data_IF_968469084305
#
_entry.id   IF_968469084305
#
_cell.length_a   1.000
_cell.length_b   1.000
_cell.length_c   1.000
_cell.angle_alpha   90.00
_cell.angle_beta   90.00
_cell.angle_gamma   90.00
#
_symmetry.space_group_name_H-M   'P 1'
#
loop_
_entity.id
_entity.type
_entity.pdbx_description
1 polymer ?
#
# COMPACT_ATOMS: atom_id res chain seq x y z
N UNK A 1 15.42 1.34 -1.98
CA UNK A 1 16.62 2.43 -1.38
C UNK A 1 16.14 1.96 0.19
N UNK A 2 15.65 2.12 0.60
CA UNK A 2 14.25 2.24 1.85
C UNK A 2 15.01 0.76 2.39
N UNK A 3 14.02 -0.15 1.79
CA UNK A 3 13.85 -1.44 2.32
C UNK A 3 14.70 -2.05 2.34
N UNK A 4 15.99 -1.67 1.62
CA UNK A 4 17.32 -2.64 1.75
C UNK A 4 18.17 -1.86 2.83
N UNK A 5 17.84 -0.44 2.94
CA UNK A 5 18.69 -0.02 4.29
C UNK A 5 18.12 -0.29 5.67
N UNK A 6 16.42 -0.67 5.49
CA UNK A 6 16.05 -1.59 6.62
C UNK A 6 16.78 -3.36 6.56
N UNK A 7 16.85 -4.07 5.93
CA UNK A 7 17.21 -4.81 6.08
C UNK A 7 18.73 -5.53 6.33
N UNK A 8 19.59 -4.61 5.92
CA UNK A 8 21.09 -4.60 6.02
C UNK A 8 21.46 -4.17 7.23
N UNK A 9 20.35 -2.86 7.81
CA UNK A 9 20.38 -3.10 9.80
C UNK A 9 19.26 -3.63 10.76
N UNK A 10 18.84 -4.77 10.03
CA UNK A 10 17.96 -5.44 10.62
C UNK A 10 17.49 -4.89 11.71
N UNK A 11 16.26 -3.97 10.80
CA UNK A 11 15.27 -3.15 11.26
C UNK A 11 14.09 -3.48 11.51
N UNK A 12 14.06 -4.53 10.03
CA UNK A 12 12.73 -4.74 9.57
C UNK A 12 11.59 -5.60 11.45
N UNK A 13 12.64 -6.62 11.85
CA UNK A 13 11.98 -7.39 13.38
C UNK A 13 11.97 -6.41 14.06
N UNK A 14 12.78 -5.66 14.68
CA UNK A 14 12.29 -4.68 15.97
C UNK A 14 11.69 -3.60 15.32
N UNK A 15 11.31 -2.85 14.18
CA UNK A 15 10.54 -2.53 13.86
C UNK A 15 8.79 -2.79 14.00
N UNK A 16 8.55 -3.97 13.89
CA UNK A 16 7.50 -4.46 13.22
C UNK A 16 7.24 -5.30 15.19
N UNK A 17 7.97 -5.19 15.79
CA UNK A 17 7.64 -5.60 17.65
C UNK A 17 7.39 -3.84 17.87
N UNK A 18 8.16 -3.55 17.69
CA UNK A 18 7.98 -1.72 18.30
C UNK A 18 6.30 -1.34 17.93
N UNK A 19 6.09 -1.49 16.80
CA UNK A 19 4.43 -0.76 16.35
C UNK A 19 3.63 -1.97 17.22
N UNK A 20 3.49 -3.36 17.16
CA UNK A 20 2.79 -4.46 17.81
C UNK A 20 2.80 -4.31 19.58
N UNK A 21 3.78 -3.53 20.00
CA UNK A 21 3.76 -3.46 21.13
C UNK A 21 3.57 -1.90 21.41
N UNK A 22 2.60 -0.91 21.04
CA UNK A 22 1.57 0.17 20.41
C UNK A 22 2.52 1.15 20.49
N UNK A 23 3.76 1.50 19.84
CA UNK A 23 4.35 2.24 19.11
C UNK A 23 3.29 2.43 17.88
N UNK A 24 3.23 4.04 17.72
CA UNK A 24 2.48 4.72 16.38
C UNK A 24 3.60 4.56 15.62
N UNK A 25 3.10 4.28 14.26
CA UNK A 25 3.33 4.02 13.36
C UNK A 25 3.15 5.34 12.35
N UNK A 26 4.21 5.88 11.48
CA UNK A 26 3.56 6.94 10.53
C UNK A 26 4.26 6.89 9.31
N UNK A 27 3.40 6.91 8.46
CA UNK A 27 4.37 6.40 7.10
C UNK A 27 3.91 6.90 5.88
N UNK A 28 4.16 8.01 5.22
CA UNK A 28 4.37 9.20 3.93
C UNK A 28 4.94 8.12 2.59
N UNK A 29 4.73 8.15 1.62
CA UNK A 29 5.17 7.36 0.50
C UNK A 29 6.03 6.46 0.61
N UNK A 30 7.09 6.12 -0.05
CA UNK A 30 7.66 4.50 0.63
C UNK A 30 8.07 4.80 2.18
N UNK A 31 7.44 5.36 2.82
CA UNK A 31 7.25 4.66 4.40
C UNK A 31 5.27 4.40 4.48
N UNK A 32 5.10 4.42 3.78
CA UNK A 32 3.41 4.05 3.71
C UNK A 32 3.97 2.64 2.90
N UNK A 33 4.39 2.26 1.51
CA UNK A 33 4.83 0.93 1.12
C UNK A 33 5.33 0.25 2.34
N UNK A 34 6.32 0.45 2.72
CA UNK A 34 7.07 -0.22 3.90
C UNK A 34 5.87 -1.10 5.19
N UNK A 35 5.18 -0.25 4.88
CA UNK A 35 4.28 -0.82 6.24
C UNK A 35 3.31 -1.83 5.83
N UNK A 36 2.90 -1.83 4.80
CA UNK A 36 2.16 -3.08 4.09
C UNK A 36 2.99 -4.57 3.75
N UNK A 37 2.26 -5.55 3.23
CA UNK A 37 3.03 -7.04 3.07
C UNK A 37 4.39 -6.69 2.51
N UNK A 38 4.15 -6.34 1.26
CA UNK A 38 5.64 -6.00 0.95
C UNK A 38 5.65 -4.97 -0.54
N UNK A 39 6.97 -4.16 -0.99
CA UNK A 39 6.53 -3.17 -1.43
C UNK A 39 6.27 -3.22 -2.94
N UNK A 40 5.63 -4.81 -3.48
CA UNK A 40 5.33 -4.56 -5.05
C UNK A 40 4.79 -3.84 -5.65
N UNK A 41 3.63 -2.56 -5.03
CA UNK A 41 2.99 -1.82 -5.27
C UNK A 41 3.30 -0.66 -5.50
N UNK A 42 4.93 -0.29 -5.27
CA UNK A 42 5.63 0.87 -5.59
C UNK A 42 5.48 1.53 -7.12
N UNK A 43 5.80 2.22 -7.14
CA UNK A 43 6.14 3.54 -8.25
C UNK A 43 7.42 3.49 -8.71
N UNK A 44 8.22 3.43 -7.20
CA UNK A 44 9.72 3.81 -6.91
C UNK A 44 10.27 3.00 -8.37
N UNK A 45 11.30 3.55 -9.06
CA UNK A 45 11.79 2.96 -10.04
C UNK A 45 13.23 1.61 -9.00
N UNK A 46 13.43 0.40 -9.50
CA UNK A 46 13.83 -0.55 -9.20
C UNK A 46 15.62 0.00 -9.10
N UNK A 47 16.46 1.12 -8.12
CA UNK A 47 17.42 1.74 -8.67
C UNK A 47 18.49 0.69 -7.57
N UNK A 48 18.28 -0.14 -6.82
CA UNK A 48 18.75 -1.09 -6.09
C UNK A 48 18.35 -2.27 -5.69
N UNK A 49 18.63 -3.44 -5.15
CA UNK A 49 17.67 -4.59 -4.70
C UNK A 49 17.80 -4.93 -3.76
N UNK A 50 16.79 -4.80 -2.59
CA UNK A 50 16.57 -5.39 -1.43
C UNK A 50 16.37 -6.97 -1.21
N UNK A 51 17.29 -7.68 -0.49
CA UNK A 51 17.28 -9.56 0.09
C UNK A 51 15.76 -9.88 -0.64
N UNK A 52 15.00 -9.26 0.10
CA UNK A 52 13.40 -9.95 -0.75
C UNK A 52 12.60 -8.54 -0.67
N UNK A 53 11.59 -8.56 -1.43
CA UNK A 53 10.27 -7.39 -1.62
C UNK A 53 9.44 -7.61 -0.53
N UNK A 54 9.01 -8.37 0.80
CA UNK A 54 8.57 -8.46 1.75
C UNK A 54 8.88 -6.96 2.93
N UNK A 55 8.02 -6.61 3.41
CA UNK A 55 7.95 -5.62 4.26
C UNK A 55 7.83 -5.53 5.52
N UNK A 56 7.60 -4.84 6.42
CA UNK A 56 7.47 -4.48 7.69
C UNK A 56 6.17 -5.29 8.00
N UNK A 57 4.95 -5.30 7.24
CA UNK A 57 3.66 -6.24 7.28
C UNK A 57 2.60 -5.52 8.50
N UNK A 58 2.50 -4.55 8.69
CA UNK A 58 2.03 -3.83 9.76
C UNK A 58 0.64 -3.99 9.40
N UNK A 59 0.48 -3.61 7.65
CA UNK A 59 -0.99 -3.57 7.41
C UNK A 59 -0.74 -5.04 6.50
N UNK A 60 -2.22 -6.25 6.29
CA UNK A 60 -1.88 -7.07 5.74
C UNK A 60 -2.41 -6.70 4.03
N UNK A 61 -2.23 -6.25 3.39
CA UNK A 61 -2.16 -5.38 2.54
C UNK A 61 -1.45 -4.65 1.58
N UNK A 62 -1.20 -4.83 0.18
CA UNK A 62 -0.11 -3.77 -0.22
C UNK A 62 -0.44 -1.81 -0.59
N UNK A 63 0.67 -1.42 -0.56
CA UNK A 63 0.05 0.00 -0.64
C UNK A 63 0.37 0.69 -1.85
N UNK A 64 -0.58 1.30 -2.57
CA UNK A 64 0.21 2.49 -3.76
C UNK A 64 -0.28 3.76 -3.40
N UNK A 65 0.85 4.35 -2.74
CA UNK A 65 0.69 5.57 -2.38
C UNK A 65 0.69 6.48 -3.81
N UNK A 66 0.36 7.70 -3.77
CA UNK A 66 0.50 8.30 -5.12
C UNK A 66 0.01 8.09 -6.67
N UNK A 67 -1.27 6.82 -5.85
CA UNK A 67 -2.31 6.53 -7.15
C UNK A 67 -2.95 7.78 -8.06
N UNK A 68 -2.55 7.42 -9.45
CA UNK A 68 -3.12 8.43 -10.14
C UNK A 68 -4.29 7.83 -10.71
N UNK A 69 -5.65 8.27 -11.15
CA UNK A 69 -6.43 7.97 -11.76
C UNK A 69 -5.86 8.42 -13.48
N UNK A 70 -6.05 6.86 -14.29
CA UNK A 70 -6.01 7.41 -15.71
C UNK A 70 -6.43 8.34 -16.54
N UNK A 71 -5.36 9.19 -16.78
CA UNK A 71 -6.30 10.42 -18.18
C UNK A 71 -6.46 10.04 -19.15
N UNK A 72 -7.51 9.97 -19.20
CA UNK A 72 -8.50 10.39 -21.10
C UNK A 72 -8.22 10.73 -22.17
N UNK A 73 -7.48 12.27 -21.71
CA UNK A 73 -6.64 12.76 -23.00
C UNK A 73 -5.36 12.25 -23.02
N UNK A 74 -4.23 11.47 -22.26
CA UNK A 74 -3.42 10.93 -22.84
C UNK A 74 -3.05 10.17 -23.91
N UNK A 75 -2.05 10.41 -24.29
CA UNK A 75 -1.55 9.79 -25.82
C UNK A 75 -0.29 9.00 -25.83
N UNK A 76 0.07 8.99 -24.01
CA UNK A 76 1.08 7.98 -23.96
C UNK A 76 0.19 6.13 -23.93
N UNK A 77 1.02 5.69 -24.31
CA UNK A 77 0.93 4.12 -24.76
C UNK A 77 1.40 3.26 -23.38
N UNK A 78 2.24 3.86 -22.51
CA UNK A 78 2.42 2.99 -21.39
C UNK A 78 1.28 2.44 -20.54
N UNK A 79 1.36 1.63 -19.79
CA UNK A 79 0.33 1.19 -18.89
C UNK A 79 0.26 2.22 -17.65
N UNK A 80 -1.52 2.52 -17.38
CA UNK A 80 -1.92 3.25 -16.53
C UNK A 80 -1.73 2.80 -15.43
N UNK A 81 -1.74 3.51 -14.27
CA UNK A 81 -1.76 2.50 -12.94
C UNK A 81 -2.65 1.34 -12.69
N UNK A 82 -4.00 1.53 -13.11
CA UNK A 82 -4.93 0.66 -12.68
C UNK A 82 -4.47 -0.83 -13.57
N UNK A 83 -4.16 -0.71 -14.75
CA UNK A 83 -3.30 -1.66 -15.49
C UNK A 83 -1.98 -2.67 -14.52
N UNK A 84 -1.25 -1.62 -14.30
CA UNK A 84 0.08 -2.56 -13.43
C UNK A 84 -0.50 -2.69 -12.28
N UNK A 85 -1.65 -2.59 -11.51
CA UNK A 85 -1.99 -3.20 -10.41
C UNK A 85 -2.58 -4.30 -11.01
N UNK A 86 -3.38 -4.71 -12.17
CA UNK A 86 -4.60 -5.51 -12.70
C UNK A 86 -3.30 -6.90 -13.32
N UNK A 87 -2.19 -6.07 -13.92
CA UNK A 87 -0.66 -7.58 -13.64
C UNK A 87 -0.60 -7.59 -12.52
N UNK A 88 -0.30 -6.91 -11.48
CA UNK A 88 -0.09 -7.28 -10.25
C UNK A 88 -0.55 -8.40 -9.67
N UNK A 89 -2.06 -8.24 -9.68
CA UNK A 89 -2.87 -9.73 -9.22
C UNK A 89 -2.81 -10.31 -10.01
N UNK A 90 -2.41 -10.64 -11.44
CA UNK A 90 -2.10 -11.78 -12.22
C UNK A 90 -1.78 -12.85 -11.25
N UNK A 91 -0.33 -12.26 -10.59
CA UNK A 91 0.54 -13.06 -9.71
C UNK A 91 0.73 -13.11 -8.41
N UNK A 92 -0.05 -11.87 -7.72
CA UNK A 92 -0.26 -11.94 -6.71
C UNK A 92 -1.74 -11.41 -5.86
N UNK A 93 -2.07 -12.15 -4.61
CA UNK A 93 -3.51 -12.13 -4.24
C UNK A 93 -4.04 -11.43 -3.29
N UNK A 94 -2.65 -10.65 -2.71
CA UNK A 94 -2.86 -9.53 -1.68
C UNK A 94 -3.68 -8.15 -2.24
N UNK A 95 -4.57 -7.91 -1.65
CA UNK A 95 -5.69 -6.60 -2.03
C UNK A 95 -4.14 -5.37 -1.85
N UNK A 96 -4.39 -4.32 -3.16
CA UNK A 96 -3.53 -3.11 -3.11
C UNK A 96 -4.29 -2.46 -2.68
N UNK A 97 -4.42 -0.95 -2.09
CA UNK A 97 -4.79 0.03 -1.48
C UNK A 97 -4.32 1.37 -2.70
N UNK A 98 -4.61 1.92 -3.17
CA UNK A 98 -4.26 2.96 -3.91
C UNK A 98 -4.73 4.24 -3.31
N UNK A 99 -4.00 5.19 -2.85
CA UNK A 99 -3.73 6.28 -2.05
C UNK A 99 -3.73 7.05 -3.04
N UNK A 100 -4.68 8.35 -3.05
CA UNK A 100 -4.77 9.34 -4.19
C UNK A 100 -3.84 10.42 -2.86
N UNK A 101 -3.49 11.20 -3.63
CA UNK A 101 -2.93 12.35 -2.94
C UNK A 101 -3.90 13.27 -1.96
N UNK A 102 -3.46 13.08 -0.88
CA UNK A 102 -4.50 14.06 0.73
C UNK A 102 -5.31 12.51 1.15
N UNK A 103 -5.49 11.42 0.90
CA UNK A 103 -6.17 10.49 1.07
C UNK A 103 -4.65 9.82 2.08
N UNK A 104 -5.43 9.19 3.56
CA UNK A 104 -4.67 9.20 4.83
C UNK A 104 -5.64 7.60 5.11
N UNK A 105 -4.86 6.39 5.15
CA UNK A 105 -5.34 5.60 6.22
C UNK A 105 -5.09 5.75 7.51
N UNK A 106 -6.24 5.60 8.63
CA UNK A 106 -5.83 5.28 9.92
C UNK A 106 -6.50 4.26 10.14
N UNK A 107 -5.48 3.53 10.81
CA UNK A 107 -5.49 1.59 11.74
C UNK A 107 -5.18 1.79 12.88
N UNK A 108 -5.89 1.46 13.75
CA UNK A 108 -5.82 1.55 15.42
C UNK A 108 -6.72 -0.22 15.49
N UNK A 109 -5.86 -1.21 15.79
CA UNK A 109 -6.03 -2.24 16.44
C UNK A 109 -6.36 -2.62 14.79
N UNK A 110 -7.58 -3.28 14.59
CA UNK A 110 -8.22 -3.91 13.72
C UNK A 110 -8.97 -3.05 12.44
N UNK A 111 -9.59 -1.45 13.40
CA UNK A 111 -10.09 -0.91 12.90
C UNK A 111 -9.61 0.23 11.58
N UNK A 112 -10.24 0.07 10.43
CA UNK A 112 -9.20 1.07 9.22
C UNK A 112 -10.59 2.03 9.24
N UNK A 113 -10.15 3.01 9.27
CA UNK A 113 -10.62 4.26 8.43
C UNK A 113 -10.27 5.52 7.44
N UNK A 114 -10.68 5.66 6.48
CA UNK A 114 -9.83 6.39 5.62
C UNK A 114 -10.12 8.02 5.76
N UNK A 115 -9.43 8.37 5.98
CA UNK A 115 -9.17 10.24 6.27
C UNK A 115 -8.57 11.16 5.31
N UNK A 116 -8.64 12.10 5.32
CA UNK A 116 -8.15 13.55 5.00
C UNK A 116 -8.82 13.64 3.89
N UNK A 117 -9.02 14.07 2.45
CA UNK A 117 -9.80 15.02 1.81
C UNK A 117 -10.48 14.19 0.67
N UNK A 118 -9.19 13.17 0.14
CA UNK A 118 -9.31 12.75 -1.34
C UNK A 118 -9.52 10.94 -1.28
N UNK A 119 -10.43 10.20 -1.94
CA UNK A 119 -10.91 9.01 -2.16
C UNK A 119 -9.75 8.04 -2.21
N UNK A 120 -9.77 7.28 -1.92
CA UNK A 120 -8.80 5.86 -2.36
C UNK A 120 -9.57 4.93 -3.29
N UNK A 121 -8.83 4.09 -3.68
CA UNK A 121 -9.25 3.21 -4.84
C UNK A 121 -8.89 1.62 -4.14
N UNK A 122 -9.63 0.95 -3.79
CA UNK A 122 -9.51 -0.76 -3.58
C UNK A 122 -9.59 -1.56 -4.55
N UNK A 123 -8.01 -2.57 -4.93
CA UNK A 123 -8.10 -3.76 -6.28
C UNK A 123 -8.00 -4.88 -5.39
N UNK A 124 -8.66 -5.80 -5.79
CA UNK A 124 -8.37 -7.28 -5.37
C UNK A 124 -8.25 -8.40 -6.61
N UNK A 125 -8.19 -9.21 -6.48
CA UNK A 125 -7.49 -10.02 -7.56
C UNK A 125 -9.34 -10.71 -8.04
N UNK A 126 -8.93 -11.03 -9.38
CA UNK A 126 -10.83 -11.16 -10.30
C UNK A 126 -12.28 -10.37 -9.67
N UNK A 127 -12.04 -8.89 -9.14
CA UNK A 127 -12.61 -8.26 -9.02
C UNK A 127 -12.34 -7.05 -9.19
N UNK A 128 -13.84 -6.35 -10.08
CA UNK A 128 -13.60 -4.69 -10.38
C UNK A 128 -13.25 -3.66 -9.49
N UNK A 129 -12.24 -2.28 -9.19
CA UNK A 129 -11.87 -1.74 -8.97
C UNK A 129 -13.02 -1.11 -7.96
N UNK A 130 -12.61 -0.72 -6.26
CA UNK A 130 -14.04 0.05 -5.52
C UNK A 130 -13.46 1.35 -5.02
N UNK A 131 -14.34 2.15 -5.37
CA UNK A 131 -13.60 3.73 -4.73
C UNK A 131 -14.24 3.44 -3.41
N UNK A 132 -13.81 4.53 -2.57
CA UNK A 132 -13.88 4.76 -0.81
C UNK A 132 -14.12 6.51 -0.81
N UNK A 133 -15.12 7.32 -0.20
CA UNK A 133 -15.14 8.21 1.03
C UNK A 133 -14.26 8.59 1.89
N UNK A 134 -13.68 9.50 1.83
CA UNK A 134 -13.43 10.60 3.55
C UNK A 134 -14.22 9.86 4.14
N UNK A 135 -13.71 9.29 5.21
CA UNK A 135 -15.16 8.77 6.33
C UNK A 135 -15.68 7.17 6.39
N UNK A 136 -15.35 6.64 5.35
CA UNK A 136 -15.38 5.04 5.22
C UNK A 136 -14.72 4.30 5.88
N UNK A 137 -15.51 2.92 6.63
CA UNK A 137 -14.63 2.11 7.25
C UNK A 137 -14.24 1.29 6.65
N UNK A 138 -13.31 0.70 6.74
CA UNK A 138 -12.86 -0.50 6.35
C UNK A 138 -11.86 -1.56 6.72
N UNK A 139 -12.77 -1.80 7.63
CA UNK A 139 -12.42 -3.03 8.82
C UNK A 139 -12.04 -4.60 8.17
N UNK A 140 -12.57 -4.57 7.26
CA UNK A 140 -12.85 -5.87 5.73
C UNK A 140 -11.35 -5.94 5.59
N UNK A 141 -10.64 -5.31 5.69
CA UNK A 141 -9.37 -5.08 4.91
C UNK A 141 -8.17 -5.91 5.95
N UNK A 142 -8.90 -6.18 7.18
CA UNK A 142 -7.67 -7.10 8.17
C UNK A 142 -8.11 -8.71 8.52
N UNK A 143 -9.43 -8.88 7.79
CA UNK A 143 -10.45 -10.16 7.42
C UNK A 143 -11.15 -9.79 8.51
N UNK A 144 -12.57 -10.74 8.42
CA UNK A 144 -13.85 -11.20 9.24
C UNK A 144 -12.94 -12.45 9.54
N UNK A 145 -13.45 -12.64 10.90
CA UNK A 145 -12.50 -14.08 11.21
C UNK A 145 -14.00 -14.82 10.60
#
# INVERSE_FOLDING_TARGET
RLLKTMYEKDLLVPLRRRVRDGMPYVGSSAGSNVAGATIRSTNDMPIVEPPSLSALGIVPFCMNPHYLDPDPTSTHKGETREERIAQFHEENEQPVVGLREGAILRVEGNEVSLCGIARMRLFRRGEPPQEFEPGARLDFLFGQE
#
